data_IF_766449867596
#
_entry.id   IF_766449867596
#
_cell.length_a   1.000
_cell.length_b   1.000
_cell.length_c   1.000
_cell.angle_alpha   90.00
_cell.angle_beta   90.00
_cell.angle_gamma   90.00
#
_symmetry.space_group_name_H-M   'P 1'
#
loop_
_entity.id
_entity.type
_entity.pdbx_description
1 polymer ?
#
# COMPACT_ATOMS: atom_id res chain seq x y z
N UNK A 1 6.97 -19.68 7.00
CA UNK A 1 7.54 -18.45 7.90
C UNK A 1 8.64 -18.17 6.61
N UNK A 2 9.03 -16.48 6.69
CA UNK A 2 9.68 -16.20 5.38
C UNK A 2 10.91 -16.13 5.98
N UNK A 3 12.22 -16.57 5.50
CA UNK A 3 13.58 -16.50 6.17
C UNK A 3 13.70 -14.82 6.18
N UNK A 4 14.74 -15.08 7.28
CA UNK A 4 15.32 -13.45 7.50
C UNK A 4 16.08 -12.76 6.10
N UNK A 5 15.89 -11.95 5.52
CA UNK A 5 16.85 -11.43 4.42
C UNK A 5 17.11 -9.87 4.79
N UNK A 6 18.22 -9.73 5.83
CA UNK A 6 18.76 -8.23 6.35
C UNK A 6 18.99 -7.51 5.72
N UNK A 7 19.45 -7.59 4.60
CA UNK A 7 19.57 -6.77 2.81
C UNK A 7 18.59 -6.63 2.23
N UNK A 8 17.69 -7.24 1.78
CA UNK A 8 16.39 -7.12 1.16
C UNK A 8 14.80 -6.15 2.23
N UNK A 9 15.31 -6.21 3.53
CA UNK A 9 14.56 -5.79 4.43
C UNK A 9 15.76 -4.22 4.48
N UNK A 10 16.65 -4.13 4.32
CA UNK A 10 17.20 -2.63 4.26
C UNK A 10 16.96 -1.93 3.32
N UNK A 11 16.92 -2.44 2.03
CA UNK A 11 16.80 -2.00 0.67
C UNK A 11 15.21 -1.33 0.62
N UNK A 12 14.18 -2.50 1.06
CA UNK A 12 13.10 -2.30 1.33
C UNK A 12 12.64 -0.89 2.06
N UNK A 13 12.94 -0.98 3.46
CA UNK A 13 12.86 0.35 4.26
C UNK A 13 13.55 1.66 3.59
N UNK A 14 14.71 1.60 2.81
CA UNK A 14 15.09 2.54 2.20
C UNK A 14 14.49 3.03 1.07
N UNK A 15 13.71 2.51 0.29
CA UNK A 15 12.66 2.44 -0.74
C UNK A 15 11.35 3.70 -0.02
N UNK A 16 10.66 2.70 0.95
CA UNK A 16 9.70 3.60 1.62
C UNK A 16 10.23 5.20 1.94
N UNK A 17 11.65 5.05 2.23
CA UNK A 17 11.96 6.41 3.13
C UNK A 17 12.27 7.47 1.98
N UNK A 18 12.08 7.16 0.76
CA UNK A 18 12.68 7.97 -0.64
C UNK A 18 12.14 9.01 -0.58
N UNK A 19 12.80 10.35 -0.79
CA UNK A 19 11.78 11.60 -0.72
C UNK A 19 10.61 11.37 -2.16
N UNK A 20 10.13 10.33 -2.94
CA UNK A 20 9.54 10.66 -3.70
C UNK A 20 8.13 9.55 -3.21
N UNK A 21 8.52 8.78 -2.48
CA UNK A 21 7.54 8.26 -1.92
C UNK A 21 7.02 8.63 -0.10
N UNK A 22 7.83 9.31 0.78
CA UNK A 22 7.69 10.32 1.53
C UNK A 22 6.58 11.69 0.93
N UNK A 23 7.03 12.44 -0.46
CA UNK A 23 6.40 13.35 -0.36
C UNK A 23 4.42 12.77 -1.32
N UNK A 24 4.71 11.40 -1.75
CA UNK A 24 3.66 10.40 -2.17
C UNK A 24 2.78 10.58 -0.93
N UNK A 25 3.48 9.98 0.11
CA UNK A 25 2.53 9.59 1.23
C UNK A 25 1.75 11.34 2.30
N UNK A 26 2.82 12.36 1.72
CA UNK A 26 2.26 13.97 2.61
C UNK A 26 1.12 14.02 1.77
N UNK A 27 0.94 14.07 0.24
CA UNK A 27 0.63 14.47 -0.41
C UNK A 27 -1.40 13.53 -0.42
N UNK A 28 -0.87 12.38 -0.29
CA UNK A 28 -2.49 12.03 0.27
C UNK A 28 -2.46 11.73 1.85
N UNK A 29 -2.04 12.40 2.74
CA UNK A 29 -2.56 12.46 4.24
C UNK A 29 -4.25 12.90 4.30
N UNK A 30 -4.93 13.21 3.45
CA UNK A 30 -6.05 13.80 3.92
C UNK A 30 -6.94 12.29 3.30
N UNK A 31 -6.93 11.77 2.28
CA UNK A 31 -6.79 10.35 2.33
C UNK A 31 -6.68 9.47 3.23
N UNK A 32 -5.45 9.50 3.80
CA UNK A 32 -5.43 8.74 4.45
C UNK A 32 -5.73 8.66 5.91
N UNK A 33 -6.31 9.78 6.45
CA UNK A 33 -7.07 10.38 7.51
C UNK A 33 -8.75 9.94 7.32
N UNK A 34 -8.78 9.77 5.86
CA UNK A 34 -10.46 9.73 5.81
C UNK A 34 -10.54 8.10 5.67
N UNK A 35 -9.12 7.31 5.24
CA UNK A 35 -9.34 5.79 5.38
C UNK A 35 -9.29 5.36 6.75
N UNK A 36 -8.09 6.12 7.89
CA UNK A 36 -8.40 5.63 9.25
C UNK A 36 -10.03 6.01 9.74
N UNK A 37 -10.58 6.55 10.00
CA UNK A 37 -11.63 7.26 10.26
C UNK A 37 -12.59 6.11 9.63
N UNK A 38 -12.92 5.57 8.56
CA UNK A 38 -13.57 4.18 7.89
C UNK A 38 -13.31 3.24 8.81
N UNK A 39 -11.99 2.95 8.40
CA UNK A 39 -11.74 1.57 8.93
C UNK A 39 -11.25 1.47 10.21
N UNK A 40 -11.27 2.47 11.14
CA UNK A 40 -10.55 2.00 12.52
C UNK A 40 -8.82 1.68 12.36
N UNK A 41 -8.54 1.67 11.52
CA UNK A 41 -6.71 1.09 11.15
C UNK A 41 -6.09 2.11 11.06
N UNK A 42 -4.93 2.45 11.69
CA UNK A 42 -3.83 3.60 11.01
C UNK A 42 -3.54 3.40 9.50
N UNK A 43 -3.83 4.42 8.75
CA UNK A 43 -3.41 4.55 7.43
C UNK A 43 -2.48 5.25 7.54
N UNK A 44 -1.31 5.12 7.23
CA UNK A 44 -0.04 6.25 7.47
C UNK A 44 0.87 6.35 6.52
N UNK A 45 0.64 4.91 5.38
CA UNK A 45 1.79 5.15 4.31
C UNK A 45 1.14 4.13 3.34
N UNK A 46 1.27 4.25 2.10
CA UNK A 46 1.08 3.53 0.55
C UNK A 46 0.89 1.79 0.98
N UNK A 47 1.47 1.27 1.97
CA UNK A 47 1.59 0.09 2.09
C UNK A 47 0.39 -0.38 2.90
N UNK A 48 -0.01 0.46 3.48
CA UNK A 48 -1.23 0.43 4.79
C UNK A 48 -2.85 1.02 3.53
N UNK A 49 -2.71 1.49 2.59
CA UNK A 49 -3.61 1.87 1.54
C UNK A 49 -3.64 0.60 0.39
N UNK A 50 -2.35 -0.40 0.29
CA UNK A 50 -2.50 -1.65 -0.69
C UNK A 50 -2.87 -2.07 0.11
N UNK A 51 -2.67 -2.66 1.62
CA UNK A 51 -3.27 -3.89 2.30
C UNK A 51 -4.35 -3.64 2.49
N UNK A 52 -5.50 -2.62 2.51
CA UNK A 52 -7.33 -2.01 2.39
C UNK A 52 -7.31 -2.35 1.08
N UNK A 53 -6.76 -1.92 0.15
CA UNK A 53 -7.14 -1.99 -1.73
C UNK A 53 -7.42 -3.57 -1.63
N UNK A 54 -6.48 -4.26 -1.71
CA UNK A 54 -6.40 -5.76 -1.98
C UNK A 54 -7.28 -6.18 -0.77
N UNK A 55 -7.75 -5.99 0.13
CA UNK A 55 -8.98 -6.93 0.98
C UNK A 55 -10.16 -6.38 0.15
N UNK A 56 -10.41 -5.14 -0.28
CA UNK A 56 -11.84 -4.67 -0.85
C UNK A 56 -11.94 -5.17 -1.94
N UNK A 57 -10.58 -5.07 -2.74
CA UNK A 57 -11.19 -5.86 -4.53
C UNK A 57 -10.97 -7.76 -3.83
N UNK A 58 -10.14 -8.28 -3.16
CA UNK A 58 -10.75 -10.04 -2.65
C UNK A 58 -12.27 -9.67 -2.31
N UNK A 59 -13.17 -8.54 -1.62
CA UNK A 59 -14.33 -8.76 -1.01
C UNK A 59 -15.29 -9.15 -2.47
N UNK A 60 -15.02 -8.07 -3.40
CA UNK A 60 -15.62 -7.67 -4.72
C UNK A 60 -15.82 -8.57 -5.34
N UNK A 61 -14.31 -9.65 -5.34
CA UNK A 61 -14.27 -10.64 -6.56
C UNK A 61 -15.28 -11.66 -6.11
N UNK A 62 -15.07 -11.75 -4.74
CA UNK A 62 -16.15 -12.74 -3.83
C UNK A 62 -17.55 -12.32 -3.86
N UNK A 63 -18.02 -11.01 -4.60
CA UNK A 63 -19.15 -11.46 -5.06
C UNK A 63 -19.54 -10.17 -3.57
N UNK A 64 -19.18 -10.02 -2.69
CA UNK A 64 -19.56 -9.25 -0.98
C UNK A 64 -19.74 -7.96 -1.26
N UNK A 65 -20.59 -7.44 -0.84
CA UNK A 65 -20.74 -6.23 -0.47
C UNK A 65 -19.86 -5.07 -0.14
N UNK A 66 -19.32 -4.24 -0.65
CA UNK A 66 -18.62 -3.09 0.02
C UNK A 66 -19.34 -1.72 0.54
N UNK A 67 -18.72 -1.68 1.86
CA UNK A 67 -19.60 -0.47 2.66
C UNK A 67 -19.52 0.83 1.36
N UNK A 68 -20.49 1.36 1.56
CA UNK A 68 -20.98 2.73 0.80
C UNK A 68 -19.44 3.75 1.05
N UNK A 69 -18.86 3.78 2.29
CA UNK A 69 -17.97 4.92 2.16
C UNK A 69 -17.08 4.36 1.23
N UNK A 70 -17.26 3.46 0.58
CA UNK A 70 -15.59 2.89 -0.52
C UNK A 70 -15.67 3.07 -1.62
N UNK A 71 -17.11 3.74 -1.78
CA UNK A 71 -17.73 4.09 -3.36
C UNK A 71 -16.64 5.46 -3.67
N UNK A 72 -16.16 6.24 -2.84
CA UNK A 72 -15.29 7.61 -3.12
C UNK A 72 -14.02 7.33 -3.15
N UNK A 73 -13.89 6.46 -3.03
CA UNK A 73 -11.97 5.70 -2.78
C UNK A 73 -11.83 4.96 -3.58
N UNK A 74 -12.26 3.33 -3.95
CA UNK A 74 -12.05 2.49 -4.18
C UNK A 74 -12.82 1.99 -5.35
N UNK A 75 -11.89 1.80 -6.48
CA UNK A 75 -10.54 1.78 -7.07
C UNK A 75 -9.97 3.05 -6.98
N UNK A 76 -11.08 3.83 -7.48
CA UNK A 76 -10.03 5.03 -7.32
C UNK A 76 -8.43 5.69 -7.34
N UNK A 77 -9.12 6.20 -6.02
CA UNK A 77 -7.95 7.22 -5.74
C UNK A 77 -7.23 5.73 -4.89
N UNK A 78 -7.14 4.97 -5.05
CA UNK A 78 -6.46 4.07 -4.06
C UNK A 78 -5.48 3.31 -5.05
N UNK A 79 -6.09 3.09 -6.01
CA UNK A 79 -5.43 2.06 -7.20
C UNK A 79 -3.86 2.35 -7.47
N UNK A 80 -3.71 3.46 -8.27
CA UNK A 80 -2.49 4.36 -8.51
C UNK A 80 -1.73 3.78 -6.87
N UNK A 81 -1.71 3.93 -5.57
CA UNK A 81 -1.06 4.24 -4.56
C UNK A 81 -0.73 2.57 -4.41
N UNK A 82 -1.79 1.56 -4.41
CA UNK A 82 -1.76 0.20 -3.91
C UNK A 82 -0.50 -0.80 -5.22
N UNK A 83 -0.59 0.21 -6.52
CA UNK A 83 0.17 -0.16 -7.39
C UNK A 83 1.77 -0.04 -7.15
N UNK A 84 1.68 1.34 -6.63
CA UNK A 84 3.08 1.93 -6.22
C UNK A 84 3.80 1.14 -5.08
N UNK A 85 2.62 0.80 -4.38
CA UNK A 85 3.34 -0.22 -3.18
C UNK A 85 3.60 -1.28 -3.31
N UNK A 86 3.10 -2.08 -4.18
CA UNK A 86 3.46 -3.34 -4.49
C UNK A 86 4.64 -3.03 -5.51
N UNK A 87 4.95 -2.01 -6.86
CA UNK A 87 5.54 -2.11 -7.15
C UNK A 87 7.34 -1.86 -6.18
N UNK A 88 7.37 -1.26 -4.87
CA UNK A 88 8.04 -1.00 -4.28
C UNK A 88 8.73 -2.45 -3.92
N UNK A 89 8.18 -3.46 -4.02
CA UNK A 89 9.04 -4.67 -3.43
C UNK A 89 9.82 -5.45 -4.46
N UNK A 90 9.99 -4.65 -5.61
CA UNK A 90 10.84 -5.09 -6.66
C UNK A 90 11.62 -4.13 -7.43
N UNK A 91 11.43 -2.37 -7.05
CA UNK A 91 12.10 -1.77 -7.27
C UNK A 91 13.20 -1.72 -7.76
N UNK A 92 14.27 -2.13 -7.16
CA UNK A 92 15.77 -2.11 -7.82
C UNK A 92 16.90 -3.08 -8.19
N UNK A 93 17.48 -3.81 -8.69
CA UNK A 93 17.90 -5.17 -9.08
C UNK A 93 18.22 -5.51 -8.00
N UNK A 94 18.85 -5.19 -6.79
CA UNK A 94 19.10 -5.82 -5.84
C UNK A 94 17.88 -6.93 -5.25
N UNK A 95 17.07 -5.47 -4.95
CA UNK A 95 15.75 -6.32 -4.63
C UNK A 95 15.04 -7.59 -5.51
N UNK A 96 14.97 -7.08 -6.86
CA UNK A 96 14.64 -8.15 -7.95
C UNK A 96 15.12 -9.36 -7.83
N UNK A 97 16.51 -9.52 -7.80
CA UNK A 97 17.43 -10.73 -7.21
C UNK A 97 17.16 -11.28 -6.17
N UNK A 98 17.34 -10.58 -5.30
CA UNK A 98 16.69 -11.22 -3.63
C UNK A 98 14.92 -11.50 -3.02
N UNK A 99 14.26 -11.30 -3.82
CA UNK A 99 13.03 -11.18 -3.81
C UNK A 99 12.24 -12.62 -4.65
N UNK A 100 12.80 -13.99 -4.48
CA UNK A 100 12.28 -14.86 -5.32
C UNK A 100 12.76 -15.64 -4.74
#
# INVERSE_FOLDING_TARGET
MKKPCPRYEQELKQAYLSPDIVQVNLDNAELYSYLTEKTGKDIDSILEVELLYNTLEIEERNGLPLPEWTKSVYPGKMKDLASLSLALFTHNDIMRRLNG
#
